data_IF_498042293389
#
_entry.id   IF_498042293389
#
_cell.length_a   1.000
_cell.length_b   1.000
_cell.length_c   1.000
_cell.angle_alpha   90.00
_cell.angle_beta   90.00
_cell.angle_gamma   90.00
#
_symmetry.space_group_name_H-M   'P 1'
#
loop_
_entity.id
_entity.type
_entity.pdbx_description
1 polymer ?
#
# COMPACT_ATOMS: atom_id res chain seq x y z
N UNK A 1 -8.53 -25.23 -14.96
CA UNK A 1 -8.88 -24.25 -13.57
C UNK A 1 -8.78 -22.54 -13.91
N UNK A 2 -9.04 -22.27 -15.12
CA UNK A 2 -9.04 -20.80 -15.45
C UNK A 2 -10.73 -20.17 -15.21
N UNK A 3 -11.95 -21.26 -14.70
CA UNK A 3 -12.80 -20.27 -14.47
C UNK A 3 -13.30 -19.59 -13.46
N UNK A 4 -12.49 -20.20 -12.12
CA UNK A 4 -12.74 -19.53 -10.63
C UNK A 4 -12.59 -17.68 -10.98
N UNK A 5 -11.49 -17.56 -11.01
CA UNK A 5 -10.78 -15.92 -11.39
C UNK A 5 -12.09 -15.28 -11.85
N UNK A 6 -12.25 -15.43 -13.08
CA UNK A 6 -13.49 -14.80 -13.31
C UNK A 6 -14.85 -14.63 -12.79
N UNK A 7 -15.24 -15.24 -12.03
CA UNK A 7 -16.40 -15.22 -10.98
C UNK A 7 -15.33 -14.54 -9.45
N UNK A 8 -14.66 -14.52 -9.13
CA UNK A 8 -13.95 -13.51 -8.26
C UNK A 8 -14.04 -11.60 -8.76
N UNK A 9 -13.87 -11.71 -9.78
CA UNK A 9 -13.67 -10.39 -10.52
C UNK A 9 -15.42 -10.09 -10.97
N UNK A 10 -15.71 -10.65 -11.42
CA UNK A 10 -16.91 -10.12 -11.81
C UNK A 10 -18.37 -9.97 -10.36
N UNK A 11 -17.64 -10.56 -9.29
CA UNK A 11 -18.18 -10.43 -8.10
C UNK A 11 -17.51 -9.11 -7.70
N UNK A 12 -16.98 -8.12 -7.65
CA UNK A 12 -16.46 -7.37 -7.48
C UNK A 12 -16.85 -6.45 -7.77
N UNK A 13 -16.57 -6.42 -9.01
CA UNK A 13 -17.42 -5.14 -10.18
C UNK A 13 -18.93 -4.80 -9.30
N UNK A 14 -19.85 -6.06 -9.15
CA UNK A 14 -21.06 -6.33 -8.48
C UNK A 14 -20.86 -5.33 -7.52
N UNK A 15 -20.07 -5.71 -6.46
CA UNK A 15 -19.84 -4.94 -5.69
C UNK A 15 -20.21 -3.35 -5.72
N UNK A 16 -18.40 -2.77 -6.27
CA UNK A 16 -18.41 -1.47 -6.79
C UNK A 16 -19.21 -0.75 -7.37
N UNK A 17 -20.20 -1.61 -8.61
CA UNK A 17 -21.46 -1.12 -8.80
C UNK A 17 -22.73 -0.73 -8.25
N UNK A 18 -22.98 -1.43 -6.88
CA UNK A 18 -23.69 -1.21 -6.13
C UNK A 18 -23.53 -0.55 -4.84
N UNK A 19 -21.89 -0.12 -4.58
CA UNK A 19 -21.48 0.93 -3.82
C UNK A 19 -21.47 1.91 -4.22
N UNK A 20 -21.43 2.48 -5.77
CA UNK A 20 -21.44 3.44 -6.56
C UNK A 20 -23.20 4.56 -7.03
N UNK A 21 -23.76 3.12 -7.31
CA UNK A 21 -25.04 3.63 -6.87
C UNK A 21 -25.89 4.05 -5.88
N UNK A 22 -25.57 3.04 -4.91
CA UNK A 22 -25.78 3.48 -3.45
C UNK A 22 -25.40 5.21 -2.86
N UNK A 23 -23.61 5.21 -3.21
CA UNK A 23 -23.42 6.57 -3.37
C UNK A 23 -24.51 7.78 -3.70
N UNK A 24 -24.73 7.58 -5.33
CA UNK A 24 -25.36 8.21 -6.05
C UNK A 24 -26.82 8.83 -5.76
N UNK A 25 -27.59 7.40 -5.24
CA UNK A 25 -28.96 7.49 -4.38
C UNK A 25 -28.71 8.35 -3.24
N UNK A 26 -27.90 8.44 -2.07
CA UNK A 26 -27.49 9.37 -1.30
C UNK A 26 -27.51 10.60 -1.42
N UNK A 27 -26.73 11.30 -2.77
CA UNK A 27 -26.54 12.46 -3.40
C UNK A 27 -27.66 12.99 -3.84
N UNK A 28 -28.38 12.43 -4.02
CA UNK A 28 -30.11 12.49 -5.41
C UNK A 28 -30.74 12.92 -3.69
N UNK A 29 -31.03 11.89 -2.71
CA UNK A 29 -31.06 11.95 -1.74
C UNK A 29 -30.70 13.19 -0.75
N UNK A 30 -30.19 13.47 -0.27
CA UNK A 30 -29.16 14.85 0.03
C UNK A 30 -29.56 16.10 -0.83
N UNK A 31 -29.53 16.40 -2.02
CA UNK A 31 -29.77 17.36 -2.64
C UNK A 31 -31.32 17.50 -2.82
N UNK A 32 -32.01 16.28 -3.04
CA UNK A 32 -33.62 16.84 -2.46
C UNK A 32 -34.05 17.54 -0.89
N UNK A 33 -32.97 17.14 -0.02
CA UNK A 33 -33.25 17.39 1.21
C UNK A 33 -32.91 18.93 1.20
N UNK A 34 -31.70 19.01 1.01
CA UNK A 34 -31.38 20.34 0.77
C UNK A 34 -32.21 21.50 -0.24
N UNK A 35 -32.81 21.24 -0.99
CA UNK A 35 -33.90 21.76 -1.71
C UNK A 35 -34.75 21.99 -1.01
N UNK A 36 -35.63 21.45 -0.54
CA UNK A 36 -36.88 21.42 0.43
C UNK A 36 -36.31 22.42 1.43
N UNK A 37 -35.15 21.98 1.99
CA UNK A 37 -34.58 22.76 3.37
C UNK A 37 -34.41 24.45 2.79
N UNK A 38 -33.42 24.46 2.15
CA UNK A 38 -33.13 25.81 1.55
C UNK A 38 -34.44 26.60 1.02
N UNK A 39 -35.08 26.16 0.02
CA UNK A 39 -36.77 26.71 -0.46
C UNK A 39 -38.00 27.19 0.59
N UNK A 40 -37.51 26.73 2.39
CA UNK A 40 -38.33 27.35 3.19
C UNK A 40 -37.50 28.31 3.82
N UNK A 41 -36.41 28.76 3.38
CA UNK A 41 -35.80 29.66 4.05
C UNK A 41 -35.22 31.18 3.12
N UNK A 42 -35.75 32.46 3.91
CA UNK A 42 -35.44 33.76 3.69
C UNK A 42 -33.70 33.66 2.59
N UNK A 43 -33.62 34.65 1.51
CA UNK A 43 -32.66 34.96 1.61
C UNK A 43 -31.63 35.59 2.53
N UNK A 44 -31.79 36.08 3.14
CA UNK A 44 -31.33 36.77 4.45
C UNK A 44 -30.67 35.56 5.58
N UNK A 45 -32.11 34.44 5.43
CA UNK A 45 -31.15 33.57 6.79
C UNK A 45 -30.68 32.83 5.87
N UNK A 46 -30.33 32.42 4.33
CA UNK A 46 -29.21 31.40 3.68
C UNK A 46 -27.85 32.57 3.83
N UNK A 47 -27.69 33.93 3.84
CA UNK A 47 -26.69 34.64 3.97
C UNK A 47 -26.65 34.45 5.42
N UNK A 48 -27.39 34.24 6.77
CA UNK A 48 -26.64 34.15 7.27
C UNK A 48 -26.49 32.94 7.92
N UNK A 49 -27.19 31.77 7.52
CA UNK A 49 -25.90 30.30 7.75
C UNK A 49 -25.24 30.36 6.81
N UNK A 50 -25.00 30.88 5.70
CA UNK A 50 -23.57 30.98 5.08
C UNK A 50 -22.02 31.43 5.69
N UNK A 51 -22.74 32.69 6.68
CA UNK A 51 -21.42 33.62 7.13
C UNK A 51 -21.34 32.54 8.43
N UNK A 52 -22.58 31.97 9.30
CA UNK A 52 -21.72 30.90 10.14
C UNK A 52 -21.15 29.90 10.06
N UNK A 53 -21.81 29.22 8.80
CA UNK A 53 -20.92 28.07 7.84
C UNK A 53 -19.33 28.00 7.98
N UNK A 54 -19.25 29.42 7.07
CA UNK A 54 -17.51 29.84 6.93
C UNK A 54 -16.99 30.03 8.30
N UNK A 55 -17.76 30.85 9.12
CA UNK A 55 -16.96 31.02 10.62
C UNK A 55 -16.57 29.96 11.30
N UNK A 56 -17.69 28.80 11.11
CA UNK A 56 -17.16 27.14 11.65
C UNK A 56 -16.45 26.22 11.24
N UNK A 57 -16.31 26.90 9.96
CA UNK A 57 -15.58 25.50 9.29
C UNK A 57 -13.58 26.52 9.22
N UNK A 58 -13.64 28.06 8.40
CA UNK A 58 -12.73 28.80 8.79
C UNK A 58 -12.00 28.32 10.30
N UNK A 59 -12.92 28.64 11.07
CA UNK A 59 -12.01 28.94 12.51
C UNK A 59 -11.60 27.22 12.70
N UNK A 60 -12.54 26.07 12.45
CA UNK A 60 -11.85 24.54 12.44
C UNK A 60 -10.71 24.53 11.70
N UNK A 61 -10.20 24.72 10.18
CA UNK A 61 -9.25 24.78 9.14
C UNK A 61 -8.35 25.59 10.33
N UNK A 62 -8.60 26.95 10.38
CA UNK A 62 -7.26 27.61 10.82
C UNK A 62 -6.86 27.00 12.13
N UNK A 63 -7.89 26.66 13.27
CA UNK A 63 -7.21 25.63 14.40
C UNK A 63 -6.52 24.72 13.45
N UNK A 64 -6.57 23.53 12.90
CA UNK A 64 -5.72 22.64 12.11
C UNK A 64 -4.55 23.21 11.50
N UNK A 65 -4.48 24.42 11.27
CA UNK A 65 -3.14 24.74 10.75
C UNK A 65 -2.35 25.21 12.01
N UNK A 66 -2.66 25.57 12.80
CA UNK A 66 -2.25 26.40 13.95
C UNK A 66 -1.94 25.35 14.58
N UNK A 67 -2.61 24.21 14.94
CA UNK A 67 -2.35 23.30 15.57
C UNK A 67 -1.02 22.39 14.84
N UNK A 68 -1.35 22.26 13.59
CA UNK A 68 0.01 21.16 12.94
C UNK A 68 1.00 22.18 12.97
N UNK A 69 1.54 23.40 12.67
CA UNK A 69 2.06 24.64 12.68
C UNK A 69 2.88 24.90 14.27
N UNK A 70 2.02 25.08 15.25
CA UNK A 70 2.11 24.69 16.99
C UNK A 70 2.83 23.77 17.77
N UNK A 71 2.10 22.62 17.01
CA UNK A 71 2.55 21.40 17.75
C UNK A 71 3.35 21.01 16.79
N UNK A 72 5.16 21.27 17.03
CA UNK A 72 6.12 20.48 16.15
C UNK A 72 6.16 19.09 16.56
N UNK A 73 5.46 18.50 15.61
CA UNK A 73 5.87 17.22 15.27
C UNK A 73 5.86 16.15 16.65
N UNK A 74 4.48 15.54 17.22
CA UNK A 74 4.87 14.53 18.10
C UNK A 74 4.53 13.27 17.29
N UNK A 75 5.95 13.11 16.79
CA UNK A 75 6.12 12.30 15.79
C UNK A 75 4.64 10.90 15.51
N UNK A 76 3.66 11.18 14.75
CA UNK A 76 2.71 10.41 14.40
C UNK A 76 3.41 9.18 12.93
N UNK A 77 4.82 9.16 13.35
CA UNK A 77 4.98 8.10 12.93
C UNK A 77 5.42 6.77 13.91
N UNK A 78 4.58 6.65 14.02
CA UNK A 78 4.33 4.77 14.81
C UNK A 78 5.94 4.59 14.24
N UNK A 79 7.04 5.14 14.96
CA UNK A 79 8.09 3.54 14.50
C UNK A 79 7.40 2.24 14.10
N UNK A 80 7.95 1.67 13.40
CA UNK A 80 6.96 0.34 13.58
C UNK A 80 7.73 -0.52 14.79
N UNK A 81 7.24 -1.09 15.18
CA UNK A 81 7.67 -1.37 16.91
C UNK A 81 8.77 -2.51 16.40
N UNK A 82 9.90 -2.19 16.93
CA UNK A 82 11.02 -2.83 16.23
C UNK A 82 10.71 -4.07 15.69
N UNK A 83 11.26 -4.54 14.53
CA UNK A 83 11.13 -5.38 13.80
C UNK A 83 11.71 -5.97 15.11
N UNK A 84 11.11 -7.29 15.93
CA UNK A 84 12.27 -8.83 16.86
C UNK A 84 11.88 -9.38 15.37
N UNK A 85 13.20 -9.51 14.71
CA UNK A 85 13.86 -10.77 13.94
C UNK A 85 13.79 -11.51 15.21
N UNK A 86 13.11 -13.02 15.09
CA UNK A 86 13.06 -14.13 15.68
C UNK A 86 14.99 -14.21 16.08
N UNK A 87 15.01 -13.97 17.02
CA UNK A 87 16.66 -14.65 16.99
C UNK A 87 16.82 -16.01 16.56
N UNK A 88 17.72 -15.72 15.22
CA UNK A 88 17.96 -16.74 15.02
C UNK A 88 18.81 -17.29 16.04
N UNK A 89 18.83 -18.46 16.43
CA UNK A 89 19.36 -19.20 17.72
C UNK A 89 20.87 -19.43 16.61
N UNK A 90 21.79 -18.69 16.70
CA UNK A 90 23.40 -18.85 16.49
C UNK A 90 23.74 -20.20 16.65
N UNK A 91 23.26 -21.00 16.08
CA UNK A 91 24.21 -22.26 15.81
C UNK A 91 25.60 -21.32 15.28
N UNK A 92 26.37 -21.49 15.82
CA UNK A 92 28.06 -21.24 16.19
C UNK A 92 28.57 -21.82 14.35
N UNK A 93 28.18 -21.44 13.32
CA UNK A 93 29.01 -21.42 12.40
C UNK A 93 30.26 -20.27 12.26
N UNK A 94 31.42 -20.79 12.93
CA UNK A 94 32.28 -20.42 12.93
C UNK A 94 32.53 -20.57 11.13
N UNK A 95 32.19 -19.51 10.17
CA UNK A 95 32.93 -19.92 8.75
C UNK A 95 33.65 -18.50 8.20
N UNK A 96 35.07 -18.23 9.31
CA UNK A 96 35.76 -17.63 8.41
C UNK A 96 36.05 -18.16 6.96
N UNK A 97 35.46 -17.20 6.51
CA UNK A 97 35.09 -17.48 4.84
C UNK A 97 34.39 -16.52 4.39
N UNK A 98 34.39 -15.19 3.59
CA UNK A 98 33.61 -14.00 2.87
C UNK A 98 32.38 -14.56 2.96
N UNK A 99 31.91 -14.51 3.75
CA UNK A 99 29.67 -14.23 3.83
C UNK A 99 29.31 -14.37 1.98
N UNK A 100 29.51 -13.20 1.94
CA UNK A 100 29.10 -12.63 0.52
C UNK A 100 29.39 -13.51 -0.87
N UNK A 101 30.45 -14.69 -0.34
CA UNK A 101 30.08 -15.40 -1.83
C UNK A 101 29.26 -16.91 -1.52
N UNK A 102 28.98 -16.82 -0.53
CA UNK A 102 27.66 -17.94 -0.40
C UNK A 102 26.48 -17.65 -0.59
N UNK A 103 26.32 -16.10 -0.61
CA UNK A 103 25.05 -15.18 -1.19
C UNK A 103 24.86 -15.38 -2.51
N UNK A 104 26.17 -14.91 -3.57
CA UNK A 104 26.03 -14.88 -4.44
C UNK A 104 25.74 -16.29 -5.27
N UNK A 105 26.20 -17.48 -4.45
CA UNK A 105 25.99 -18.76 -5.17
C UNK A 105 24.61 -19.02 -5.07
N UNK A 106 23.67 -18.62 -3.61
CA UNK A 106 22.26 -19.09 -3.46
C UNK A 106 21.65 -18.33 -4.74
N UNK A 107 21.44 -17.29 -4.69
CA UNK A 107 21.57 -16.26 -5.97
C UNK A 107 21.18 -16.74 -7.45
N UNK A 108 22.69 -17.24 -7.36
CA UNK A 108 22.66 -18.01 -8.73
C UNK A 108 22.05 -19.11 -8.73
N UNK A 109 21.89 -19.94 -8.12
CA UNK A 109 21.27 -21.20 -7.90
C UNK A 109 19.36 -21.21 -7.93
N UNK A 110 19.19 -20.25 -6.97
CA UNK A 110 17.82 -19.49 -7.38
C UNK A 110 17.82 -19.24 -9.22
N UNK A 111 18.75 -18.33 -9.53
CA UNK A 111 18.31 -18.06 -11.34
C UNK A 111 18.50 -19.72 -11.95
N UNK A 112 19.65 -20.55 -11.55
CA UNK A 112 19.19 -21.71 -12.07
C UNK A 112 17.78 -22.83 -11.95
N UNK A 113 17.18 -22.84 -10.49
CA UNK A 113 16.50 -22.99 -10.22
C UNK A 113 14.99 -22.87 -11.30
N UNK A 114 15.16 -21.50 -11.25
CA UNK A 114 13.60 -20.23 -11.95
C UNK A 114 14.14 -21.06 -13.49
N UNK A 115 15.12 -20.77 -14.01
CA UNK A 115 15.15 -21.40 -15.37
C UNK A 115 14.90 -22.83 -15.84
N UNK A 116 15.10 -23.69 -14.94
CA UNK A 116 14.47 -24.90 -14.98
C UNK A 116 12.74 -25.38 -14.75
N UNK A 117 12.51 -24.34 -13.84
CA UNK A 117 10.85 -24.55 -13.17
C UNK A 117 10.31 -23.64 -14.68
N UNK A 118 10.87 -22.92 -15.20
CA UNK A 118 9.91 -22.21 -16.52
C UNK A 118 9.81 -23.37 -17.46
N UNK A 119 10.85 -23.92 -17.87
CA UNK A 119 10.95 -25.06 -18.66
C UNK A 119 10.17 -26.21 -18.98
N UNK A 120 10.32 -26.55 -17.09
CA UNK A 120 8.63 -27.95 -16.35
C UNK A 120 7.72 -27.59 -16.49
N UNK A 121 7.49 -26.44 -15.20
CA UNK A 121 6.23 -26.12 -15.10
C UNK A 121 6.57 -24.36 -15.04
N UNK A 122 5.30 -24.01 -16.03
CA UNK A 122 5.74 -22.35 -16.43
C UNK A 122 4.48 -21.76 -15.56
N UNK A 123 3.59 -22.66 -15.11
CA UNK A 123 2.06 -22.01 -14.16
C UNK A 123 2.70 -21.97 -12.76
N UNK A 124 3.51 -23.24 -12.47
CA UNK A 124 4.05 -23.00 -10.86
C UNK A 124 4.58 -21.53 -10.65
N UNK A 125 5.56 -21.02 -11.52
CA UNK A 125 6.24 -20.05 -12.01
C UNK A 125 5.52 -18.25 -12.09
N UNK A 126 4.77 -18.64 -12.72
CA UNK A 126 3.37 -17.63 -12.49
C UNK A 126 2.69 -17.26 -10.91
N UNK A 127 2.61 -18.22 -10.64
CA UNK A 127 2.19 -18.98 -9.39
C UNK A 127 2.90 -18.27 -8.08
N UNK A 128 4.40 -18.23 -8.33
CA UNK A 128 5.01 -17.74 -7.50
C UNK A 128 4.94 -16.27 -7.62
N UNK A 129 5.46 -15.24 -8.74
CA UNK A 129 5.28 -14.34 -9.00
C UNK A 129 3.97 -12.98 -8.36
N UNK A 130 3.02 -13.98 -8.51
CA UNK A 130 1.70 -13.67 -8.37
C UNK A 130 1.39 -13.18 -6.47
N UNK A 131 2.23 -14.32 -5.92
CA UNK A 131 2.18 -14.07 -4.57
C UNK A 131 3.67 -13.27 -3.51
N UNK A 132 4.83 -13.17 -4.51
CA UNK A 132 5.79 -12.69 -4.06
C UNK A 132 5.91 -11.98 -5.43
N UNK A 133 5.09 -10.55 -5.47
CA UNK A 133 5.54 -9.25 -6.10
C UNK A 133 6.62 -8.53 -5.60
N UNK A 134 7.57 -8.07 -6.59
CA UNK A 134 8.78 -7.64 -5.89
C UNK A 134 9.97 -8.78 -5.44
N UNK A 135 9.78 -9.85 -5.76
CA UNK A 135 10.95 -10.84 -5.25
C UNK A 135 12.58 -10.64 -6.11
N UNK A 136 12.15 -10.56 -7.64
CA UNK A 136 13.14 -10.50 -8.81
C UNK A 136 13.49 -9.09 -8.41
N UNK A 137 13.02 -8.14 -8.04
CA UNK A 137 13.43 -6.54 -8.04
C UNK A 137 14.66 -6.49 -6.69
N UNK A 138 14.10 -7.52 -5.40
CA UNK A 138 15.16 -7.39 -4.64
C UNK A 138 16.24 -8.32 -4.66
N UNK A 139 16.07 -9.15 -5.65
CA UNK A 139 17.25 -10.14 -5.79
C UNK A 139 18.24 -9.45 -7.10
N UNK A 140 17.71 -8.54 -7.82
CA UNK A 140 18.54 -7.48 -8.51
C UNK A 140 19.22 -6.90 -7.79
N UNK A 141 18.77 -6.42 -6.81
CA UNK A 141 19.18 -5.04 -6.28
C UNK A 141 20.32 -5.66 -5.03
N UNK A 142 19.89 -6.95 -4.67
CA UNK A 142 20.87 -7.21 -3.82
C UNK A 142 22.37 -8.17 -4.61
N UNK A 143 21.95 -8.35 -5.96
CA UNK A 143 23.07 -8.37 -6.81
C UNK A 143 24.00 -7.45 -7.22
N UNK A 144 23.34 -6.54 -7.68
CA UNK A 144 23.98 -4.87 -7.73
C UNK A 144 24.82 -4.49 -6.51
N UNK A 145 23.97 -4.40 -5.38
CA UNK A 145 24.58 -4.32 -4.05
C UNK A 145 26.19 -5.05 -4.25
N UNK A 146 26.09 -6.40 -4.28
CA UNK A 146 27.41 -7.21 -3.74
C UNK A 146 27.99 -7.08 -5.19
N UNK A 147 27.77 -6.69 -5.99
CA UNK A 147 28.54 -6.52 -7.44
C UNK A 147 29.73 -4.88 -7.51
N UNK A 148 28.83 -3.77 -6.76
CA UNK A 148 29.14 -2.65 -6.24
C UNK A 148 29.97 -2.46 -5.24
N UNK A 149 29.69 -3.50 -4.53
CA UNK A 149 30.50 -3.10 -3.26
C UNK A 149 32.39 -4.20 -3.31
N UNK A 150 32.33 -4.49 -4.79
CA UNK A 150 33.67 -4.63 -4.91
C UNK A 150 34.17 -6.11 -4.62
N UNK A 151 33.37 -6.88 -4.27
CA UNK A 151 33.64 -8.11 -3.64
C UNK A 151 33.81 -9.84 -4.76
N UNK A 152 33.61 -9.35 -6.30
CA UNK A 152 33.61 -9.70 -7.16
C UNK A 152 34.95 -9.31 -8.23
N UNK A 153 36.50 -10.24 -7.75
CA UNK A 153 37.19 -10.10 -8.76
C UNK A 153 36.85 -11.61 -9.45
N UNK A 154 36.68 -11.31 -10.74
CA UNK A 154 36.49 -12.52 -11.87
C UNK A 154 37.38 -14.15 -11.57
#
# INVERSE_FOLDING_TARGET
MKQKEKSTGRVKEKVAGSVAKGIVLAQVKWAGFMKKACSKLSIAAQKRWLIAFTICFGSYCTYLVFDGLLRSSEKTVQTPSAIRFPRLQEEERTVRGHPDSLILKTVRAFYHTRDSLMQVDPQQWQWILNNRQGLLDSLKQLELYIQNNGLYQP
#
